data_IF_962518408390
#
_entry.id   IF_962518408390
#
_cell.length_a   1.000
_cell.length_b   1.000
_cell.length_c   1.000
_cell.angle_alpha   90.00
_cell.angle_beta   90.00
_cell.angle_gamma   90.00
#
_symmetry.space_group_name_H-M   'P 1'
#
loop_
_entity.id
_entity.type
_entity.pdbx_description
1 polymer ?
#
# COMPACT_ATOMS: atom_id res chain seq x y z
N UNK A 1 18.79 12.75 -24.55
CA UNK A 1 17.55 11.75 -24.17
C UNK A 1 16.01 12.88 -23.77
N UNK A 2 14.94 11.99 -23.82
CA UNK A 2 13.65 12.47 -23.79
C UNK A 2 13.16 11.87 -22.16
N UNK A 3 12.65 12.74 -21.08
CA UNK A 3 11.91 12.32 -20.26
C UNK A 3 10.91 12.20 -20.10
N UNK A 4 10.05 13.21 -20.98
CA UNK A 4 8.43 12.81 -20.71
C UNK A 4 8.25 11.47 -21.52
N UNK A 5 7.60 10.90 -20.70
CA UNK A 5 6.91 8.95 -21.46
C UNK A 5 7.97 8.21 -20.89
N UNK A 6 9.62 8.60 -20.26
CA UNK A 6 10.35 7.17 -19.64
C UNK A 6 10.11 7.07 -18.11
N UNK A 7 9.42 5.76 -18.33
CA UNK A 7 8.78 5.16 -17.33
C UNK A 7 9.93 4.54 -16.40
N UNK A 8 11.27 4.81 -16.85
CA UNK A 8 12.72 4.52 -15.62
C UNK A 8 12.32 6.22 -14.81
N UNK A 9 12.41 7.26 -15.63
CA UNK A 9 12.18 8.32 -14.88
C UNK A 9 10.90 8.88 -14.08
N UNK A 10 10.28 8.02 -14.55
CA UNK A 10 8.94 8.08 -13.60
C UNK A 10 9.03 6.91 -12.29
N UNK A 11 9.52 5.80 -12.57
CA UNK A 11 9.70 4.93 -11.26
C UNK A 11 10.95 5.78 -10.32
N UNK A 12 11.48 6.67 -10.37
CA UNK A 12 12.88 6.93 -9.90
C UNK A 12 11.97 8.69 -8.75
N UNK A 13 11.14 8.83 -9.94
CA UNK A 13 10.27 9.85 -9.12
C UNK A 13 9.47 10.06 -7.85
N UNK A 14 8.71 8.12 -8.21
CA UNK A 14 8.46 7.47 -6.86
C UNK A 14 9.25 6.69 -5.54
N UNK A 15 10.11 6.17 -6.25
CA UNK A 15 10.89 5.46 -4.99
C UNK A 15 12.45 6.31 -4.89
N UNK A 16 13.10 6.48 -5.82
CA UNK A 16 14.13 7.52 -4.91
C UNK A 16 14.15 8.49 -4.22
N UNK A 17 14.72 8.31 -2.99
CA UNK A 17 14.70 9.12 -1.86
C UNK A 17 15.73 10.36 -2.21
N UNK A 18 16.28 10.50 -2.98
CA UNK A 18 17.25 11.33 -3.44
C UNK A 18 16.75 12.61 -4.28
N UNK A 19 15.60 13.23 -4.15
CA UNK A 19 15.26 14.10 -5.43
C UNK A 19 16.27 15.03 -6.18
N UNK A 20 17.45 15.50 -5.70
CA UNK A 20 17.86 16.10 -5.81
C UNK A 20 18.91 15.27 -7.53
N UNK A 21 19.23 13.97 -7.02
CA UNK A 21 20.19 13.52 -7.54
C UNK A 21 19.66 13.35 -8.87
N UNK A 22 18.19 12.59 -8.45
CA UNK A 22 17.28 12.72 -10.05
C UNK A 22 16.77 13.67 -10.97
N UNK A 23 17.17 15.32 -10.58
CA UNK A 23 16.87 15.82 -11.30
C UNK A 23 18.50 16.69 -11.83
N UNK A 24 19.10 15.87 -11.41
CA UNK A 24 21.31 16.55 -12.14
C UNK A 24 20.51 15.16 -13.33
N UNK A 25 20.39 13.83 -12.71
CA UNK A 25 20.60 12.82 -13.67
C UNK A 25 19.46 12.98 -14.71
N UNK A 26 18.36 14.41 -14.73
CA UNK A 26 17.49 14.40 -15.63
C UNK A 26 18.00 15.40 -16.63
N UNK A 27 18.54 16.23 -16.08
CA UNK A 27 19.08 17.02 -16.67
C UNK A 27 20.51 16.64 -17.70
N UNK A 28 21.55 15.87 -16.88
CA UNK A 28 22.40 15.04 -18.02
C UNK A 28 21.77 14.31 -18.92
N UNK A 29 20.78 13.79 -18.92
CA UNK A 29 20.02 12.72 -19.63
C UNK A 29 19.47 13.25 -20.77
N UNK A 30 18.85 14.38 -20.39
CA UNK A 30 18.66 15.88 -21.85
C UNK A 30 19.90 16.21 -22.57
N UNK A 31 20.73 16.41 -21.55
CA UNK A 31 22.37 17.09 -22.36
C UNK A 31 22.82 16.01 -23.02
N UNK A 32 22.56 14.74 -22.80
CA UNK A 32 23.04 14.13 -23.66
C UNK A 32 24.53 13.37 -22.68
N UNK A 33 25.11 12.08 -22.95
CA UNK A 33 26.32 11.72 -22.26
C UNK A 33 25.50 10.88 -20.91
N UNK A 34 24.43 10.90 -20.61
CA UNK A 34 24.29 9.85 -19.36
C UNK A 34 23.30 8.95 -20.23
N UNK A 35 24.03 7.57 -20.29
CA UNK A 35 23.06 5.99 -20.89
C UNK A 35 21.82 5.65 -20.23
N UNK A 36 21.38 5.00 -20.60
CA UNK A 36 20.03 3.99 -19.76
C UNK A 36 20.69 3.21 -19.04
N UNK A 37 21.75 2.79 -18.70
CA UNK A 37 22.39 1.57 -18.36
C UNK A 37 22.66 2.12 -16.63
N UNK A 38 22.77 3.30 -17.01
CA UNK A 38 23.50 3.70 -15.66
C UNK A 38 22.00 4.45 -14.97
N UNK A 39 21.06 4.93 -15.88
CA UNK A 39 19.90 5.35 -14.98
C UNK A 39 19.17 4.07 -14.58
N UNK A 40 18.85 2.86 -15.03
CA UNK A 40 18.33 2.13 -14.64
C UNK A 40 18.71 1.17 -13.19
N UNK A 41 20.39 1.30 -13.24
CA UNK A 41 20.86 0.99 -12.11
C UNK A 41 21.04 1.74 -11.10
N UNK A 42 20.49 3.12 -11.28
CA UNK A 42 20.28 3.68 -10.08
C UNK A 42 18.54 3.04 -9.40
N UNK A 43 17.91 3.22 -10.28
CA UNK A 43 16.63 3.04 -10.47
C UNK A 43 16.32 1.69 -9.55
N UNK A 44 17.15 0.12 -9.82
CA UNK A 44 17.31 -0.45 -8.89
C UNK A 44 17.93 -0.70 -7.85
N UNK A 45 18.93 0.21 -7.10
CA UNK A 45 19.11 0.40 -6.18
C UNK A 45 18.29 1.00 -5.21
N UNK A 46 17.52 2.20 -5.75
CA UNK A 46 16.53 2.60 -4.98
C UNK A 46 15.27 2.23 -4.45
N UNK A 47 14.62 0.92 -6.34
CA UNK A 47 13.42 0.22 -5.69
C UNK A 47 14.42 -1.03 -4.10
N UNK A 48 15.55 -1.37 -4.56
CA UNK A 48 16.06 -3.16 -3.97
C UNK A 48 15.88 -2.19 -2.11
N UNK A 49 16.32 -1.21 -1.83
CA UNK A 49 16.00 -0.17 -1.00
C UNK A 49 14.51 -0.68 0.24
N UNK A 50 13.68 -0.48 -1.10
CA UNK A 50 11.86 -0.34 -0.51
C UNK A 50 11.67 -1.60 -0.64
N UNK A 51 12.04 -2.60 -1.49
CA UNK A 51 11.74 -4.35 -1.79
C UNK A 51 12.12 -4.92 -0.62
N UNK A 52 13.50 -4.87 -0.54
CA UNK A 52 13.87 -5.99 0.13
C UNK A 52 13.18 -6.25 1.61
N UNK A 53 13.21 -4.81 2.66
CA UNK A 53 12.41 -5.39 3.53
C UNK A 53 11.21 -5.91 3.82
N UNK A 54 10.36 -5.43 2.43
CA UNK A 54 8.80 -6.60 2.24
C UNK A 54 9.25 -7.53 2.01
N UNK A 55 10.62 -8.14 1.20
CA UNK A 55 10.84 -9.37 0.63
C UNK A 55 11.33 -10.41 1.79
N UNK A 56 11.73 -9.42 2.88
CA UNK A 56 12.30 -10.36 4.32
C UNK A 56 11.49 -10.86 4.78
N UNK A 57 10.38 -9.43 4.99
CA UNK A 57 9.09 -9.61 6.20
C UNK A 57 8.10 -10.86 5.48
N UNK A 58 8.22 -10.58 4.16
CA UNK A 58 7.49 -12.01 3.36
C UNK A 58 7.48 -13.53 3.78
N UNK A 59 8.94 -13.47 3.53
CA UNK A 59 9.67 -15.18 3.51
C UNK A 59 9.98 -15.57 5.43
N UNK A 60 9.54 -14.20 5.87
CA UNK A 60 9.23 -14.61 7.27
C UNK A 60 8.36 -15.21 7.62
N UNK A 61 6.98 -14.52 7.09
CA UNK A 61 5.60 -14.95 7.42
C UNK A 61 5.36 -16.39 6.12
N UNK A 62 6.15 -16.69 5.19
CA UNK A 62 5.82 -18.07 4.56
C UNK A 62 6.28 -18.91 5.51
N UNK A 63 6.91 -18.81 6.47
CA UNK A 63 7.72 -19.70 7.45
C UNK A 63 6.33 -20.64 8.66
N UNK A 64 5.60 -20.03 8.18
CA UNK A 64 4.34 -20.21 9.29
C UNK A 64 2.80 -19.63 9.27
N UNK A 65 2.53 -20.07 7.56
CA UNK A 65 1.14 -19.64 7.02
C UNK A 65 -0.46 -19.97 8.17
N UNK A 66 0.10 -20.26 9.26
CA UNK A 66 -1.09 -20.14 10.26
C UNK A 66 -1.31 -18.63 10.67
N UNK A 67 -0.15 -18.00 11.37
CA UNK A 67 -0.49 -16.60 11.71
C UNK A 67 -0.73 -16.08 10.73
N UNK A 68 -0.65 -16.02 9.40
CA UNK A 68 -1.60 -15.20 8.37
C UNK A 68 -2.97 -15.36 8.70
N UNK A 69 -3.58 -16.56 8.82
CA UNK A 69 -5.15 -16.89 9.02
C UNK A 69 -5.23 -16.35 10.37
N UNK A 70 -4.52 -15.90 10.86
CA UNK A 70 -4.86 -15.82 12.56
C UNK A 70 -4.94 -13.95 12.29
N UNK A 71 -4.07 -13.51 11.88
CA UNK A 71 -4.02 -11.45 11.86
C UNK A 71 -5.28 -11.39 10.67
N UNK A 72 -5.96 -12.68 9.55
CA UNK A 72 -7.22 -12.09 9.12
C UNK A 72 -8.15 -12.48 9.87
N UNK A 73 -8.27 -13.66 10.51
CA UNK A 73 -9.51 -13.88 11.49
C UNK A 73 -9.61 -13.16 12.86
N UNK A 74 -8.55 -11.93 12.98
CA UNK A 74 -7.91 -10.78 14.11
C UNK A 74 -9.32 -9.79 13.42
N UNK A 75 -8.25 -9.52 11.87
CA UNK A 75 -9.10 -8.15 12.00
C UNK A 75 -10.68 -8.61 11.07
N UNK A 76 -11.16 -9.68 10.41
CA UNK A 76 -12.39 -10.31 10.53
C UNK A 76 -13.22 -9.62 11.93
N UNK A 77 -12.86 -10.42 12.95
CA UNK A 77 -13.66 -9.83 14.50
C UNK A 77 -13.62 -8.80 14.40
N UNK A 78 -12.84 -8.00 14.38
CA UNK A 78 -13.13 -5.98 14.49
C UNK A 78 -13.80 -5.61 13.84
N UNK A 79 -13.61 -6.37 12.27
CA UNK A 79 -14.31 -5.49 11.14
C UNK A 79 -16.40 -6.05 11.83
N UNK A 80 -16.25 -7.10 12.03
CA UNK A 80 -17.62 -7.69 11.93
C UNK A 80 -18.13 -7.00 14.04
N UNK A 81 -17.30 -6.71 14.27
CA UNK A 81 -17.87 -6.09 16.14
C UNK A 81 -18.30 -4.51 15.62
N UNK A 82 -17.80 -4.02 14.63
CA UNK A 82 -17.94 -2.58 13.89
C UNK A 82 -19.38 -2.80 13.07
N UNK A 83 -18.92 -3.33 11.96
CA UNK A 83 -20.10 -3.61 11.17
C UNK A 83 -21.66 -4.18 12.04
N UNK A 84 -21.64 -5.34 13.08
CA UNK A 84 -22.64 -5.76 13.85
C UNK A 84 -23.42 -3.97 14.87
N UNK A 85 -22.43 -3.58 15.17
CA UNK A 85 -22.82 -2.46 15.95
C UNK A 85 -23.92 -1.14 14.66
N UNK A 86 -22.82 -0.99 13.80
CA UNK A 86 -23.39 -0.35 13.04
C UNK A 86 -24.71 -0.56 11.91
N UNK A 87 -24.75 -1.68 11.90
CA UNK A 87 -26.05 -2.42 11.40
C UNK A 87 -27.23 -2.56 12.41
N UNK A 88 -27.16 -2.48 13.70
CA UNK A 88 -27.55 -2.25 14.87
C UNK A 88 -28.45 -1.11 15.28
N UNK A 89 -27.80 0.25 14.96
CA UNK A 89 -28.32 1.54 14.48
C UNK A 89 -29.19 1.73 13.73
N UNK A 90 -28.59 1.36 11.93
CA UNK A 90 -29.15 1.26 11.07
C UNK A 90 -30.39 1.05 11.44
N UNK A 91 -30.74 -0.32 11.92
CA UNK A 91 -32.33 -1.10 12.11
C UNK A 91 -32.64 -0.41 13.00
N UNK A 92 -32.40 0.43 14.00
CA UNK A 92 -32.92 0.91 15.10
C UNK A 92 -33.43 2.37 13.99
N UNK A 93 -32.50 3.15 13.23
CA UNK A 93 -33.31 4.12 12.81
C UNK A 93 -34.27 3.64 11.66
N UNK A 94 -33.82 2.92 10.99
CA UNK A 94 -35.21 2.41 10.47
C UNK A 94 -36.52 1.71 10.83
N UNK A 95 -36.77 1.90 11.74
CA UNK A 95 -37.37 0.74 12.51
C UNK A 95 -37.64 -0.32 12.19
N UNK A 96 -36.75 -0.61 11.79
CA UNK A 96 -36.61 -2.19 11.17
C UNK A 96 -35.89 -3.59 12.69
N UNK A 97 -35.64 -3.08 13.81
CA UNK A 97 -35.44 -3.80 14.84
C UNK A 97 -36.45 -4.38 15.57
N UNK A 98 -37.19 -5.58 15.01
CA UNK A 98 -38.23 -6.24 15.52
C UNK A 98 -38.33 -6.63 16.70
N UNK A 99 -37.04 -6.92 17.25
CA UNK A 99 -36.44 -8.00 18.15
C UNK A 99 -35.64 -7.32 19.12
N UNK A 100 -34.74 -6.26 19.26
CA UNK A 100 -34.04 -5.30 19.99
C UNK A 100 -35.15 -4.42 20.86
N UNK A 101 -36.46 -3.96 20.72
CA UNK A 101 -36.69 -3.38 21.30
C UNK A 101 -37.97 -4.24 22.36
N UNK A 102 -37.54 -4.58 23.43
CA UNK A 102 -38.41 -5.71 24.63
C UNK A 102 -39.01 -4.40 25.71
N UNK A 103 -38.96 -3.21 25.43
CA UNK A 103 -39.51 -1.82 26.05
C UNK A 103 -40.55 -1.45 25.40
N UNK A 104 -41.29 -1.92 25.13
CA UNK A 104 -42.78 -1.64 24.30
C UNK A 104 -43.04 0.32 24.61
N UNK A 105 -43.27 0.64 23.29
CA UNK A 105 -44.09 1.79 23.28
C UNK A 105 -44.59 1.71 21.51
N UNK A 106 -45.69 1.11 20.97
CA UNK A 106 -46.64 1.75 20.22
C UNK A 106 -47.43 2.58 20.52
#
# INVERSE_FOLDING_TARGET
>A
GKIEGNVVFTYLNVFAEDKEKVAEMKAHYQKGGLGDVAVKKYLIEEMDKVLKPIREKRTELEKDPEIIYEILRKGSLKAEKIAAQTLKEVKQAMKIDYFGDKNGKV
#
